data_IF_042221393377
#
_entry.id   IF_042221393377
#
_cell.length_a   1.000
_cell.length_b   1.000
_cell.length_c   1.000
_cell.angle_alpha   90.00
_cell.angle_beta   90.00
_cell.angle_gamma   90.00
#
_symmetry.space_group_name_H-M   'P 1'
#
loop_
_entity.id
_entity.type
_entity.pdbx_description
1 polymer ?
#
# COMPACT_ATOMS: atom_id res chain seq x y z
N UNK A 1 30.67 4.74 -26.56
CA UNK A 1 29.80 4.36 -26.17
C UNK A 1 29.17 4.62 -24.62
N UNK A 2 28.40 6.09 -24.27
CA UNK A 2 28.63 6.41 -22.99
C UNK A 2 27.66 5.75 -22.36
N UNK A 3 28.28 5.17 -20.76
CA UNK A 3 27.82 4.90 -19.73
C UNK A 3 26.53 5.64 -19.53
N UNK A 4 25.28 5.36 -19.91
CA UNK A 4 24.14 5.88 -19.22
C UNK A 4 24.27 5.52 -17.84
N UNK A 5 24.81 6.39 -16.86
CA UNK A 5 24.97 6.35 -15.14
C UNK A 5 23.82 5.88 -14.59
N UNK A 6 24.22 4.54 -14.33
CA UNK A 6 23.20 3.98 -13.40
C UNK A 6 23.38 5.07 -12.04
N UNK A 7 22.49 5.39 -11.77
CA UNK A 7 22.81 6.10 -10.64
C UNK A 7 21.72 4.86 -9.69
N UNK A 8 22.22 4.15 -8.78
CA UNK A 8 21.50 3.26 -7.94
C UNK A 8 20.63 4.22 -7.29
N UNK A 9 19.48 3.77 -7.82
CA UNK A 9 18.40 4.26 -6.73
C UNK A 9 18.68 4.17 -5.07
N UNK A 10 18.46 4.95 -4.39
CA UNK A 10 18.89 4.68 -2.94
C UNK A 10 17.63 3.84 -2.55
N UNK A 11 18.20 2.60 -2.31
CA UNK A 11 17.45 1.21 -2.06
C UNK A 11 16.67 1.52 -0.54
N UNK A 12 17.06 2.62 -0.01
CA UNK A 12 16.23 2.63 1.59
C UNK A 12 15.11 3.54 1.64
N UNK A 13 14.36 3.41 1.80
CA UNK A 13 12.89 4.54 2.71
C UNK A 13 13.57 5.35 3.67
N UNK A 14 14.24 6.56 2.78
CA UNK A 14 14.42 7.85 2.83
C UNK A 14 13.11 8.43 4.12
N UNK A 15 13.41 8.27 5.22
CA UNK A 15 12.01 9.04 6.27
C UNK A 15 12.46 10.87 5.88
N UNK A 16 11.81 11.18 5.01
CA UNK A 16 11.38 12.61 4.60
C UNK A 16 10.95 13.22 6.10
N UNK A 17 11.63 14.10 6.90
CA UNK A 17 11.10 14.66 8.19
C UNK A 17 10.16 15.74 7.81
N UNK A 18 10.38 15.98 6.85
CA UNK A 18 8.91 16.96 6.16
C UNK A 18 7.89 16.48 6.47
N UNK A 19 7.66 15.20 5.54
CA UNK A 19 6.72 14.60 5.76
C UNK A 19 6.09 13.89 6.72
N UNK A 20 6.65 13.97 7.98
CA UNK A 20 6.77 13.58 9.29
C UNK A 20 5.79 14.78 10.00
N UNK A 21 6.66 15.92 9.69
CA UNK A 21 6.21 17.17 10.58
C UNK A 21 4.81 17.98 9.69
N UNK A 22 4.73 17.49 8.69
CA UNK A 22 3.31 18.05 7.70
C UNK A 22 2.28 16.97 8.45
N UNK A 23 2.26 15.69 8.57
CA UNK A 23 1.29 14.53 9.29
C UNK A 23 1.16 15.61 10.45
N UNK A 24 2.15 15.99 11.37
CA UNK A 24 1.76 16.07 12.92
C UNK A 24 0.75 17.32 12.83
N UNK A 25 1.19 18.31 11.93
CA UNK A 25 0.49 19.58 12.07
C UNK A 25 -0.82 19.26 11.34
N UNK A 26 -1.16 18.69 10.32
CA UNK A 26 -2.27 18.34 10.06
C UNK A 26 -3.14 17.34 11.48
N UNK A 27 -2.84 16.57 12.24
CA UNK A 27 -3.53 16.04 13.12
C UNK A 27 -3.29 16.54 14.15
N UNK A 28 -2.59 17.68 14.41
CA UNK A 28 -2.71 18.89 15.53
C UNK A 28 -4.01 19.68 15.54
N UNK A 29 -3.99 20.07 14.04
CA UNK A 29 -5.08 20.95 13.37
C UNK A 29 -6.54 20.64 13.90
N UNK A 30 -6.55 19.20 12.96
CA UNK A 30 -7.40 17.89 13.44
C UNK A 30 -8.02 18.05 14.74
N UNK A 31 -6.98 17.59 15.66
CA UNK A 31 -7.90 17.61 16.62
C UNK A 31 -8.05 18.80 17.52
N UNK A 32 -7.18 20.13 17.26
CA UNK A 32 -7.70 21.02 18.06
C UNK A 32 -9.56 21.58 17.13
N UNK A 33 -9.46 21.75 16.15
CA UNK A 33 -10.85 21.47 15.63
C UNK A 33 -11.73 20.23 16.18
N UNK A 34 -11.58 19.10 16.08
CA UNK A 34 -12.54 18.14 16.36
C UNK A 34 -12.62 18.32 18.41
N UNK A 35 -11.90 18.83 19.02
CA UNK A 35 -11.85 18.90 20.64
C UNK A 35 -13.19 19.80 21.36
N UNK A 36 -13.55 20.85 20.48
CA UNK A 36 -14.81 21.39 21.48
C UNK A 36 -15.97 20.20 21.14
N UNK A 37 -16.25 19.83 19.65
CA UNK A 37 -17.09 18.49 19.17
C UNK A 37 -17.32 17.58 20.61
N UNK A 38 -15.90 17.32 21.06
CA UNK A 38 -15.72 16.09 21.82
C UNK A 38 -16.52 16.12 23.12
N UNK A 39 -15.88 17.24 23.50
CA UNK A 39 -16.50 18.44 25.09
C UNK A 39 -17.72 18.59 24.78
N UNK A 40 -18.72 18.25 23.41
CA UNK A 40 -20.06 18.22 23.77
C UNK A 40 -20.51 17.39 23.91
N UNK A 41 -19.77 15.79 23.64
CA UNK A 41 -20.83 14.94 23.85
C UNK A 41 -21.06 14.33 25.07
N UNK A 42 -21.57 13.35 25.90
CA UNK A 42 -22.05 12.95 27.38
C UNK A 42 -20.76 12.22 27.35
N UNK A 43 -20.25 12.05 28.41
CA UNK A 43 -18.90 11.45 29.57
C UNK A 43 -19.30 9.92 28.90
N UNK A 44 -20.53 8.96 28.62
CA UNK A 44 -20.02 7.45 28.30
C UNK A 44 -20.02 7.62 26.31
N UNK A 45 -20.51 8.84 26.04
CA UNK A 45 -20.04 9.08 24.45
C UNK A 45 -18.14 9.38 24.11
N UNK A 46 -17.66 10.14 25.06
CA UNK A 46 -16.67 10.23 25.70
C UNK A 46 -15.67 9.18 25.61
N UNK A 47 -16.01 8.20 26.62
CA UNK A 47 -15.36 6.95 26.52
C UNK A 47 -15.04 5.96 25.72
N UNK A 48 -16.32 5.68 25.00
CA UNK A 48 -16.82 4.69 23.58
C UNK A 48 -15.76 5.22 22.43
N UNK A 49 -15.36 6.90 22.23
CA UNK A 49 -14.70 7.78 21.26
C UNK A 49 -13.25 7.17 21.76
N UNK A 50 -12.76 7.23 23.26
CA UNK A 50 -11.70 6.89 23.48
C UNK A 50 -11.35 5.51 23.09
N UNK A 51 -12.00 4.34 23.40
CA UNK A 51 -12.03 2.90 23.30
C UNK A 51 -11.85 3.04 21.72
N UNK A 52 -12.64 3.73 21.34
CA UNK A 52 -12.63 3.46 19.47
C UNK A 52 -11.14 3.93 19.11
N UNK A 53 -10.80 4.68 19.17
CA UNK A 53 -9.74 5.72 19.25
C UNK A 53 -8.50 4.89 19.54
N UNK A 54 -8.16 4.38 20.79
CA UNK A 54 -7.34 3.35 21.43
C UNK A 54 -7.37 2.33 20.44
N UNK A 55 -8.50 1.58 20.10
CA UNK A 55 -8.58 0.56 19.08
C UNK A 55 -7.76 0.49 18.12
N UNK A 56 -8.24 1.95 17.02
CA UNK A 56 -7.57 2.37 16.14
C UNK A 56 -6.21 2.71 16.08
N UNK A 57 -5.59 2.95 17.59
CA UNK A 57 -4.04 3.58 17.17
C UNK A 57 -3.57 1.73 17.29
N UNK A 58 -3.90 0.99 17.88
CA UNK A 58 -2.91 -0.73 18.54
C UNK A 58 -3.59 -0.92 16.56
N UNK A 59 -4.91 -0.88 16.27
CA UNK A 59 -4.52 -1.36 14.53
C UNK A 59 -3.99 -0.79 13.76
N UNK A 60 -3.69 0.09 13.63
CA UNK A 60 -2.80 1.27 13.28
C UNK A 60 -1.38 0.48 12.99
N UNK A 61 -0.79 0.85 14.48
CA UNK A 61 0.60 0.39 14.80
C UNK A 61 0.94 -1.73 14.42
N UNK A 62 -0.25 -2.09 14.78
CA UNK A 62 0.02 -3.72 14.31
C UNK A 62 0.37 -3.74 12.79
N UNK A 63 -0.89 -3.28 12.24
CA UNK A 63 -0.55 -3.38 10.68
C UNK A 63 0.79 -2.82 10.23
N UNK A 64 0.60 -1.32 10.46
CA UNK A 64 2.32 -0.59 10.25
C UNK A 64 3.14 -1.84 10.48
N UNK A 65 3.77 -2.37 11.53
CA UNK A 65 4.66 -3.16 11.90
C UNK A 65 4.82 -4.47 11.14
N UNK A 66 3.57 -5.20 11.14
CA UNK A 66 3.27 -6.47 9.98
C UNK A 66 3.48 -5.68 8.62
N UNK A 67 3.05 -4.81 7.99
CA UNK A 67 3.59 -4.81 6.69
C UNK A 67 5.10 -4.44 6.70
N UNK A 68 5.77 -2.83 7.42
CA UNK A 68 6.89 -3.13 7.31
C UNK A 68 7.97 -4.17 7.48
N UNK A 69 7.73 -4.86 8.40
CA UNK A 69 8.55 -6.54 8.55
C UNK A 69 8.20 -7.29 7.26
N UNK A 70 7.11 -7.48 7.01
CA UNK A 70 6.68 -8.10 5.20
C UNK A 70 7.52 -7.34 4.14
N UNK A 71 7.62 -6.40 4.27
CA UNK A 71 8.38 -5.79 3.39
C UNK A 71 9.75 -5.71 3.24
N UNK A 72 10.75 -5.70 4.48
CA UNK A 72 11.76 -5.87 4.83
C UNK A 72 12.43 -7.07 4.53
N UNK A 73 11.29 -8.41 5.00
CA UNK A 73 11.47 -9.51 4.49
C UNK A 73 12.02 -9.53 2.90
N UNK A 74 10.48 -8.92 2.30
CA UNK A 74 10.74 -9.20 0.97
C UNK A 74 12.08 -8.28 0.18
N UNK A 75 12.15 -7.03 0.37
CA UNK A 75 12.82 -6.64 -0.08
C UNK A 75 14.83 -7.36 0.28
N UNK A 76 15.10 -7.76 1.24
CA UNK A 76 15.80 -8.82 1.43
C UNK A 76 16.02 -10.23 0.34
N UNK A 77 15.01 -10.23 -0.45
CA UNK A 77 15.29 -11.16 -1.28
C UNK A 77 15.44 -11.11 -2.45
N UNK A 78 15.17 -9.40 -3.01
CA UNK A 78 14.80 -9.19 -4.37
C UNK A 78 15.87 -8.52 -5.22
N UNK A 79 16.96 -8.49 -4.20
CA UNK A 79 18.53 -7.65 -4.91
C UNK A 79 18.13 -6.54 -5.39
N UNK A 80 18.78 -6.14 -6.11
CA UNK A 80 18.73 -4.52 -6.99
C UNK A 80 17.54 -4.40 -7.56
N UNK A 81 17.03 -2.87 -7.51
CA UNK A 81 15.30 -2.93 -8.24
C UNK A 81 15.98 -1.99 -9.62
N UNK A 82 15.26 -2.81 -10.27
CA UNK A 82 15.66 -2.04 -11.54
C UNK A 82 14.16 -1.05 -12.19
N UNK A 83 12.64 -1.60 -11.92
CA UNK A 83 11.99 -0.74 -12.59
C UNK A 83 10.74 -0.62 -11.41
N UNK A 84 9.72 0.60 -11.39
CA UNK A 84 8.95 0.31 -10.53
C UNK A 84 7.51 0.41 -11.62
N UNK A 85 6.56 0.13 -11.48
CA UNK A 85 5.55 0.07 -12.50
C UNK A 85 4.32 -0.14 -11.49
N UNK A 86 3.99 1.34 -11.32
CA UNK A 86 2.81 1.94 -10.84
C UNK A 86 1.56 2.18 -11.69
N UNK A 87 0.33 1.47 -11.25
CA UNK A 87 -0.48 1.18 -11.93
C UNK A 87 -1.70 3.08 -11.75
N UNK A 88 -2.11 3.67 -13.01
CA UNK A 88 -2.72 5.26 -12.92
C UNK A 88 -2.51 5.78 -11.40
N UNK A 89 -0.97 6.35 -10.83
CA UNK A 89 -0.59 6.80 -9.66
C UNK A 89 -1.88 7.63 -8.81
N UNK A 90 -2.31 8.72 -9.95
CA UNK A 90 -3.34 9.70 -9.29
C UNK A 90 -4.81 9.57 -8.95
N UNK A 91 -5.45 9.12 -9.50
CA UNK A 91 -6.79 9.05 -8.91
C UNK A 91 -6.78 7.82 -8.20
N UNK A 92 -6.12 7.15 -8.20
CA UNK A 92 -6.75 5.62 -7.08
C UNK A 92 -5.58 5.55 -5.72
N UNK A 93 -4.23 6.99 -5.80
CA UNK A 93 -3.87 7.05 -4.56
C UNK A 93 -5.08 8.34 -3.92
N UNK A 94 -6.01 8.93 -4.88
CA UNK A 94 -6.95 9.57 -4.13
C UNK A 94 -8.01 8.76 -3.96
N UNK A 95 -8.47 7.48 -4.45
CA UNK A 95 -9.36 7.06 -3.84
C UNK A 95 -8.74 6.31 -3.03
N UNK A 96 -8.01 5.40 -2.38
CA UNK A 96 -7.14 5.23 -1.40
C UNK A 96 -7.61 6.21 -0.36
N UNK A 97 -7.22 7.21 -0.59
CA UNK A 97 -7.06 8.25 0.55
C UNK A 97 -7.93 8.75 0.69
N UNK A 98 -9.29 8.88 0.37
CA UNK A 98 -10.45 9.27 0.06
C UNK A 98 -11.59 7.99 0.82
N UNK A 99 -10.97 6.86 0.57
CA UNK A 99 -11.59 5.75 0.85
C UNK A 99 -11.36 5.38 2.39
N UNK A 100 -10.17 5.59 2.78
CA UNK A 100 -9.76 5.43 3.65
C UNK A 100 -10.08 6.46 4.99
N UNK A 101 -10.74 7.56 4.25
CA UNK A 101 -10.92 8.87 5.09
C UNK A 101 -12.63 8.60 5.28
N UNK A 102 -13.32 8.22 4.21
CA UNK A 102 -14.66 8.27 4.16
C UNK A 102 -14.79 6.42 4.94
N UNK A 103 -13.84 5.93 5.14
CA UNK A 103 -14.67 4.52 6.14
C UNK A 103 -14.39 4.93 7.47
N UNK A 104 -13.30 5.60 8.04
CA UNK A 104 -13.61 6.45 8.90
C UNK A 104 -14.79 7.44 9.47
N UNK A 105 -14.72 7.94 8.44
CA UNK A 105 -16.14 9.03 8.90
C UNK A 105 -17.65 8.01 9.09
N UNK A 106 -17.94 7.27 8.27
CA UNK A 106 -19.08 6.92 8.30
C UNK A 106 -18.62 5.50 9.76
N UNK A 107 -18.04 4.60 10.21
CA UNK A 107 -18.16 4.47 11.61
C UNK A 107 -18.27 5.35 12.72
N UNK A 108 -17.68 6.47 13.00
CA UNK A 108 -17.92 7.61 13.96
C UNK A 108 -19.05 7.67 14.43
N UNK A 109 -20.24 8.25 13.67
CA UNK A 109 -21.71 8.32 14.28
C UNK A 109 -22.01 7.03 14.80
N UNK A 110 -21.66 5.33 14.00
CA UNK A 110 -22.64 4.14 14.71
C UNK A 110 -21.89 4.71 16.00
N UNK A 111 -20.60 4.51 16.33
CA UNK A 111 -20.02 4.01 18.00
C UNK A 111 -20.26 5.34 18.39
N UNK A 112 -20.64 6.56 18.37
CA UNK A 112 -21.29 7.50 19.54
C UNK A 112 -23.28 7.60 19.56
N UNK A 113 -23.70 7.16 18.57
CA UNK A 113 -24.87 7.15 18.51
C UNK A 113 -25.29 5.68 19.15
N UNK A 114 -24.43 5.02 19.53
CA UNK A 114 -25.27 3.55 19.97
C UNK A 114 -25.78 3.68 21.69
N UNK A 115 -26.55 2.44 21.99
CA UNK A 115 -26.84 2.19 23.46
C UNK A 115 -25.55 1.67 24.05
N UNK A 116 -25.48 2.25 25.68
CA UNK A 116 -24.32 1.63 26.44
C UNK A 116 -24.19 0.55 26.79
N UNK A 117 -23.30 -0.81 26.26
CA UNK A 117 -23.40 -2.10 26.80
C UNK A 117 -22.37 -2.39 26.25
N UNK A 118 -21.61 -3.75 27.32
CA UNK A 118 -20.99 -4.22 27.02
C UNK A 118 -20.66 -4.78 25.23
N UNK A 119 -21.52 -4.94 24.80
CA UNK A 119 -21.34 -5.23 23.48
C UNK A 119 -21.20 -4.37 22.22
N UNK A 120 -21.56 -3.05 22.72
CA UNK A 120 -21.57 -1.68 21.95
C UNK A 120 -19.79 -1.45 22.17
N UNK A 121 -18.92 -1.44 23.37
CA UNK A 121 -17.93 -1.71 23.32
C UNK A 121 -17.51 -2.21 22.98
N UNK A 122 -17.08 -3.21 22.81
CA UNK A 122 -16.66 -4.65 22.25
C UNK A 122 -16.14 -4.28 20.59
N UNK A 123 -18.09 -3.97 20.37
CA UNK A 123 -17.93 -3.45 19.07
C UNK A 123 -17.11 -2.25 18.58
N UNK A 124 -17.18 -1.27 19.39
CA UNK A 124 -16.03 0.08 19.12
C UNK A 124 -14.35 -0.24 18.95
N UNK A 125 -14.21 -1.19 19.78
CA UNK A 125 -12.81 -1.63 19.84
C UNK A 125 -12.47 -2.08 18.78
N UNK A 126 -13.28 -3.51 17.82
CA UNK A 126 -13.06 -4.12 17.00
C UNK A 126 -12.72 -2.83 15.78
N UNK A 127 -14.29 -2.26 15.64
CA UNK A 127 -14.16 -1.24 14.31
C UNK A 127 -13.23 -0.43 14.64
N UNK A 128 -12.51 0.32 15.68
CA UNK A 128 -11.74 1.36 15.41
C UNK A 128 -10.23 0.17 15.24
N UNK A 129 -9.80 -0.86 15.35
CA UNK A 129 -8.88 -1.48 15.27
C UNK A 129 -8.83 -1.76 13.55
N UNK A 130 -9.94 -1.91 12.79
CA UNK A 130 -10.27 -2.76 11.54
C UNK A 130 -9.82 -0.82 11.35
N UNK A 131 -10.35 0.13 11.20
CA UNK A 131 -10.30 1.63 10.57
C UNK A 131 -8.48 1.71 10.74
N UNK A 132 -8.01 1.54 12.26
CA UNK A 132 -7.16 1.97 12.26
C UNK A 132 -5.57 0.78 11.52
N UNK A 133 -6.24 -0.18 10.97
CA UNK A 133 -5.43 -1.39 10.10
C UNK A 133 -5.67 -0.33 8.65
N UNK A 134 -6.62 -0.02 8.45
CA UNK A 134 -7.51 0.38 6.99
C UNK A 134 -6.37 2.02 6.67
N UNK A 135 -6.69 2.69 7.57
CA UNK A 135 -5.74 3.88 7.90
C UNK A 135 -4.34 4.05 7.53
N UNK A 136 -3.24 2.75 7.98
CA UNK A 136 -2.16 2.33 8.05
C UNK A 136 -1.53 2.49 6.94
N UNK A 137 -2.63 1.27 6.04
CA UNK A 137 -2.30 0.87 4.58
C UNK A 137 -2.73 2.10 3.91
N UNK A 138 -3.61 2.82 3.95
CA UNK A 138 -3.15 4.15 3.51
C UNK A 138 -1.90 5.02 3.64
N UNK A 139 -2.05 5.24 4.81
CA UNK A 139 -0.71 6.60 5.40
C UNK A 139 0.89 5.27 4.49
N UNK A 140 0.81 4.26 4.72
CA UNK A 140 2.05 3.64 4.31
C UNK A 140 1.93 3.42 2.58
N UNK A 141 0.99 3.38 1.64
CA UNK A 141 1.08 3.54 0.33
C UNK A 141 1.48 4.93 -0.10
N UNK A 142 0.98 6.47 0.81
CA UNK A 142 1.18 7.65 -0.01
C UNK A 142 2.90 7.59 0.77
N UNK A 143 3.32 7.07 1.73
CA UNK A 143 4.84 7.02 2.28
C UNK A 143 5.79 5.97 1.69
N UNK A 144 5.47 5.21 0.99
CA UNK A 144 6.43 4.48 0.17
C UNK A 144 6.45 4.76 -1.25
N UNK A 145 5.20 5.49 -1.35
CA UNK A 145 5.08 5.73 -3.06
C UNK A 145 4.51 5.03 -3.79
N UNK A 146 3.86 3.95 -3.16
CA UNK A 146 3.79 2.86 -3.40
C UNK A 146 2.14 2.16 -3.68
N UNK A 147 1.72 2.00 -4.90
CA UNK A 147 -0.01 1.54 -4.57
C UNK A 147 0.06 -0.07 -4.07
N UNK A 148 -0.92 -0.64 -3.71
CA UNK A 148 -0.58 -2.03 -3.07
C UNK A 148 -0.71 -2.95 -4.34
N UNK A 149 -1.12 -2.13 -5.54
CA UNK A 149 -1.22 -2.92 -6.49
C UNK A 149 0.22 -2.90 -7.91
N UNK A 150 1.05 -1.90 -7.25
CA UNK A 150 2.87 -1.65 -8.00
C UNK A 150 3.50 -3.27 -7.93
N UNK A 151 4.20 -3.08 -9.14
CA UNK A 151 5.26 -3.85 -9.13
C UNK A 151 6.73 -3.25 -9.14
N UNK A 152 6.84 -3.68 -9.08
CA UNK A 152 8.92 -3.54 -8.35
C UNK A 152 9.45 -5.26 -9.26
N UNK A 153 10.00 -4.61 -10.64
CA UNK A 153 10.94 -5.82 -10.99
C UNK A 153 12.77 -5.51 -10.09
N UNK A 154 13.09 -6.56 -9.85
CA UNK A 154 14.52 -6.51 -9.18
C UNK A 154 14.81 -7.96 -9.85
N UNK A 155 16.58 -7.75 -9.31
CA UNK A 155 17.82 -8.73 -9.47
C UNK A 155 17.07 -9.84 -10.02
N UNK A 156 16.53 -10.74 -8.96
CA UNK A 156 16.16 -12.46 -8.28
C UNK A 156 14.92 -12.46 -8.23
N UNK A 157 13.87 -11.59 -8.82
CA UNK A 157 12.72 -11.80 -8.83
C UNK A 157 11.20 -10.14 -9.41
N UNK A 158 10.20 -10.43 -8.85
CA UNK A 158 9.31 -9.64 -8.90
C UNK A 158 8.69 -9.28 -7.60
N UNK A 159 8.81 -7.83 -6.91
CA UNK A 159 7.77 -7.41 -6.09
C UNK A 159 6.12 -7.25 -6.32
N UNK A 160 4.82 -7.55 -5.62
CA UNK A 160 4.03 -7.43 -6.13
C UNK A 160 3.20 -6.83 -4.79
N UNK A 161 2.38 -6.20 -5.26
CA UNK A 161 2.10 -5.27 -4.01
C UNK A 161 2.68 -4.23 -2.48
N UNK A 162 3.83 -4.18 -2.90
CA UNK A 162 4.97 -4.00 -2.35
C UNK A 162 5.14 -5.21 -0.84
N UNK A 163 4.83 -6.75 -1.04
CA UNK A 163 4.83 -7.52 0.23
C UNK A 163 4.61 -8.85 -0.32
N UNK A 164 4.83 -9.35 -1.58
CA UNK A 164 4.88 -10.44 -2.31
C UNK A 164 5.71 -10.57 -3.10
N UNK A 165 7.01 -11.03 -2.68
CA UNK A 165 8.34 -11.42 -3.83
C UNK A 165 7.92 -13.14 -4.31
N UNK A 166 8.27 -12.75 -5.58
CA UNK A 166 8.03 -14.23 -6.55
C UNK A 166 9.27 -14.19 -7.29
N UNK A 167 10.27 -15.07 -7.58
CA UNK A 167 11.44 -14.93 -7.95
C UNK A 167 11.34 -15.21 -9.50
N UNK A 168 12.12 -15.30 -10.20
CA UNK A 168 11.76 -15.26 -11.71
C UNK A 168 11.76 -17.12 -11.75
N UNK A 169 12.19 -17.78 -11.51
CA UNK A 169 12.01 -19.15 -11.29
C UNK A 169 10.41 -19.64 -11.76
N UNK A 170 9.88 -18.75 -11.17
CA UNK A 170 8.26 -18.98 -10.78
C UNK A 170 7.68 -18.30 -11.75
N UNK A 171 8.11 -17.35 -12.99
CA UNK A 171 7.79 -16.65 -13.72
C UNK A 171 7.40 -17.54 -14.73
N UNK A 172 6.37 -18.28 -15.42
CA UNK A 172 6.72 -18.94 -16.60
C UNK A 172 6.13 -18.34 -17.66
N UNK A 173 5.26 -17.41 -17.84
CA UNK A 173 4.37 -17.26 -18.94
C UNK A 173 4.48 -15.11 -19.36
N UNK A 174 5.00 -14.57 -19.49
CA UNK A 174 5.56 -12.97 -20.06
C UNK A 174 4.58 -12.54 -21.01
N UNK A 175 3.44 -11.66 -21.20
CA UNK A 175 2.63 -11.73 -22.05
C UNK A 175 2.22 -9.44 -22.08
N UNK A 176 2.39 -9.16 -23.01
CA UNK A 176 1.80 -7.47 -23.46
C UNK A 176 0.30 -7.93 -23.99
N UNK A 177 -0.63 -7.60 -23.50
CA UNK A 177 -1.55 -6.94 -24.01
C UNK A 177 -2.03 -5.87 -24.63
N UNK A 178 -2.15 -6.09 -26.41
CA UNK A 178 -2.09 -4.78 -26.87
C UNK A 178 -3.10 -3.32 -26.32
N UNK A 179 -3.95 -3.98 -25.91
CA UNK A 179 -5.22 -2.92 -25.22
C UNK A 179 -5.14 -2.21 -24.38
N UNK A 180 -4.30 -2.44 -23.34
CA UNK A 180 -3.34 -2.14 -21.89
C UNK A 180 -2.30 -1.89 -21.62
N UNK A 181 -1.12 -2.57 -22.44
CA UNK A 181 -0.12 -2.63 -21.83
C UNK A 181 0.14 -3.07 -20.58
N UNK A 182 -0.80 -4.43 -20.23
CA UNK A 182 -1.10 -5.16 -19.06
C UNK A 182 0.04 -6.58 -19.19
N UNK A 183 1.15 -6.51 -18.07
CA UNK A 183 1.72 -8.07 -18.29
C UNK A 183 1.04 -8.70 -17.36
N UNK A 184 1.42 -9.73 -18.18
CA UNK A 184 0.57 -10.94 -17.07
C UNK A 184 1.45 -11.72 -16.71
N UNK A 185 1.54 -12.23 -15.65
CA UNK A 185 3.07 -12.96 -14.77
C UNK A 185 1.67 -14.27 -14.55
N UNK A 186 2.23 -15.25 -15.10
CA UNK A 186 1.38 -16.80 -14.55
C UNK A 186 2.93 -17.28 -13.84
N UNK A 187 2.38 -18.09 -12.32
CA UNK A 187 3.38 -18.44 -11.32
C UNK A 187 1.92 -19.85 -11.30
N UNK A 188 3.02 -20.84 -11.33
CA UNK A 188 2.05 -22.14 -10.83
C UNK A 188 0.57 -22.52 -11.02
N UNK A 189 -0.19 -21.72 -10.60
CA UNK A 189 -1.65 -21.48 -10.31
C UNK A 189 -2.35 -20.21 -10.55
N UNK A 190 -1.79 -18.98 -10.80
CA UNK A 190 -2.21 -17.28 -10.83
C UNK A 190 -2.14 -16.36 -11.58
N UNK A 191 -3.05 -16.37 -12.82
CA UNK A 191 -3.09 -15.37 -13.48
C UNK A 191 -2.64 -14.11 -13.00
N UNK A 192 -1.47 -12.93 -12.55
CA UNK A 192 -1.79 -11.49 -12.35
C UNK A 192 -1.28 -10.59 -13.41
N UNK A 193 -2.45 -9.70 -13.83
CA UNK A 193 -2.34 -8.48 -14.67
C UNK A 193 -2.16 -7.49 -14.17
N UNK A 194 -0.93 -6.75 -14.78
CA UNK A 194 -0.51 -5.41 -14.16
C UNK A 194 -0.77 -4.49 -15.19
N UNK A 195 -1.16 -3.25 -15.54
CA UNK A 195 -0.91 -2.16 -16.11
C UNK A 195 0.67 -1.31 -15.91
N UNK A 196 0.94 -1.56 -17.15
CA UNK A 196 2.68 -0.72 -17.31
C UNK A 196 1.97 0.21 -18.29
N UNK A 197 3.56 1.26 -18.05
CA UNK A 197 3.06 2.70 -19.32
C UNK A 197 3.59 1.42 -20.77
N UNK A 198 3.27 2.04 -21.94
CA UNK A 198 3.77 1.81 -23.01
C UNK A 198 4.77 2.27 -23.23
N UNK A 199 5.56 3.33 -22.45
CA UNK A 199 7.02 4.01 -22.36
C UNK A 199 7.63 2.52 -21.51
N UNK A 200 7.26 2.52 -21.10
CA UNK A 200 8.84 1.62 -19.89
C UNK A 200 8.58 -0.30 -20.61
N UNK A 201 7.68 -0.36 -21.62
CA UNK A 201 7.61 -1.25 -22.47
C UNK A 201 9.30 -2.60 -22.72
N UNK A 202 10.12 -1.77 -23.38
CA UNK A 202 11.24 -1.83 -23.87
C UNK A 202 11.91 -1.91 -22.93
N UNK A 203 11.80 -1.29 -21.79
CA UNK A 203 12.65 -1.76 -20.73
C UNK A 203 12.10 -2.85 -20.09
N UNK A 204 11.08 -2.80 -19.64
CA UNK A 204 10.79 -4.64 -19.15
C UNK A 204 11.14 -5.66 -19.89
N UNK A 205 10.76 -5.30 -21.40
CA UNK A 205 11.37 -6.39 -22.02
C UNK A 205 12.70 -6.76 -22.13
N UNK A 206 13.64 -6.11 -21.58
CA UNK A 206 14.88 -6.06 -21.57
C UNK A 206 15.40 -7.05 -20.10
N UNK A 207 14.79 -6.23 -19.19
CA UNK A 207 15.23 -7.14 -17.94
C UNK A 207 14.26 -8.30 -18.04
N UNK A 208 13.38 -8.78 -18.40
CA UNK A 208 12.69 -9.75 -18.50
C UNK A 208 13.37 -10.83 -19.60
N UNK A 209 13.53 -10.30 -20.22
CA UNK A 209 14.70 -11.16 -21.34
C UNK A 209 15.74 -12.01 -20.80
N UNK A 210 16.86 -10.72 -19.45
CA UNK A 210 17.84 -10.96 -19.14
C UNK A 210 17.86 -11.80 -17.98
N UNK A 211 17.36 -11.95 -17.15
CA UNK A 211 16.53 -12.09 -15.88
C UNK A 211 15.65 -13.02 -15.67
N UNK A 212 15.00 -12.89 -16.69
CA UNK A 212 13.71 -14.24 -16.87
C UNK A 212 14.11 -15.71 -17.37
N UNK A 213 12.85 -16.70 -16.71
CA UNK A 213 13.36 -17.81 -17.04
C UNK A 213 12.88 -18.67 -18.28
N UNK A 214 14.01 -18.29 -19.34
CA UNK A 214 13.55 -18.45 -20.82
C UNK A 214 12.46 -20.01 -20.58
N UNK A 215 11.26 -19.18 -21.14
CA UNK A 215 10.70 -20.49 -22.08
C UNK A 215 9.86 -19.42 -23.11
N UNK A 216 10.06 -19.69 -24.76
CA UNK A 216 10.16 -18.45 -25.77
C UNK A 216 8.42 -18.11 -25.77
N UNK A 217 8.52 -17.09 -25.81
CA UNK A 217 7.40 -16.05 -26.45
C UNK A 217 6.26 -16.43 -27.62
N UNK A 218 5.30 -17.08 -26.81
CA UNK A 218 4.79 -17.82 -27.96
C UNK A 218 3.32 -16.68 -28.56
N UNK A 219 4.05 -16.43 -29.88
CA UNK A 219 3.46 -15.20 -30.86
C UNK A 219 2.29 -15.87 -30.68
N UNK A 220 1.14 -15.13 -31.12
CA UNK A 220 -0.21 -14.92 -31.18
C UNK A 220 0.03 -14.90 -32.42
N UNK A 221 -0.85 -16.00 -33.06
CA UNK A 221 -1.23 -16.32 -34.43
C UNK A 221 -2.16 -14.98 -34.57
#
# INVERSE_FOLDING_TARGET
MTDAGHTPQPSLMQFSIKGVMIVVVVFSVIFAVATPFVRALAVEQQRRLALFLAGNAAGALAFTVYQCRRRYRVEGQCGQRFVVLTTGERFRRIFEVAGGALFALVFLPQVVGTPDSQISRLIAVVMGFSTGGNLSQTVLSIWWRRTASGIELCEHGIIIGAIVFRSWSDVHIYKWSKRRGILVLNSHKTFMTFRAAERDRDRVDAIIAEHGNRRPHIRPV
#
